data_IF_393628057343
#
_entry.id   IF_393628057343
#
_cell.length_a   1.000
_cell.length_b   1.000
_cell.length_c   1.000
_cell.angle_alpha   90.00
_cell.angle_beta   90.00
_cell.angle_gamma   90.00
#
_symmetry.space_group_name_H-M   'P 1'
#
loop_
_entity.id
_entity.type
_entity.pdbx_description
1 polymer ?
#
# COMPACT_ATOMS: atom_id res chain seq x y z
N UNK A 1 34.28 30.51 2.88
CA UNK A 1 34.28 29.09 1.54
C UNK A 1 34.39 30.55 1.17
N UNK A 2 35.49 30.92 0.03
CA UNK A 2 36.14 32.11 -0.95
C UNK A 2 35.08 31.74 -2.34
N UNK A 3 34.03 32.91 -2.46
CA UNK A 3 32.44 32.83 -3.63
C UNK A 3 33.15 32.00 -4.85
N UNK A 4 34.60 32.04 -5.61
CA UNK A 4 35.00 31.01 -6.52
C UNK A 4 34.56 29.92 -6.20
N UNK A 5 35.28 29.38 -5.30
CA UNK A 5 34.89 27.41 -4.68
C UNK A 5 33.34 27.33 -5.10
N UNK A 6 32.43 28.38 -5.07
CA UNK A 6 30.62 28.02 -5.05
C UNK A 6 30.29 27.60 -6.52
N UNK A 7 31.02 28.98 -7.24
CA UNK A 7 30.58 28.88 -8.74
C UNK A 7 30.87 28.11 -9.17
N UNK A 8 32.08 26.99 -8.99
CA UNK A 8 32.80 25.83 -9.48
C UNK A 8 32.11 24.83 -9.85
N UNK A 9 31.68 24.48 -8.36
CA UNK A 9 30.75 23.29 -8.06
C UNK A 9 29.42 23.27 -8.74
N UNK A 10 28.47 24.53 -8.55
CA UNK A 10 27.36 24.62 -9.44
C UNK A 10 27.84 24.47 -10.90
N UNK A 11 28.84 25.10 -11.61
CA UNK A 11 28.71 24.65 -13.32
C UNK A 11 29.12 22.84 -13.12
N UNK A 12 29.38 22.41 -11.67
CA UNK A 12 30.03 21.05 -12.61
C UNK A 12 28.53 20.13 -12.36
N UNK A 13 27.82 20.66 -11.61
CA UNK A 13 26.62 19.51 -11.35
C UNK A 13 25.86 20.13 -12.62
N UNK A 14 25.60 20.95 -13.00
CA UNK A 14 24.48 21.67 -14.17
C UNK A 14 25.22 20.65 -15.47
N UNK A 15 26.51 20.78 -15.73
CA UNK A 15 26.84 19.82 -16.58
C UNK A 15 26.88 18.02 -16.85
N UNK A 16 26.56 17.56 -15.12
CA UNK A 16 26.30 16.80 -15.44
C UNK A 16 25.18 16.34 -15.37
N UNK A 17 23.85 17.09 -14.91
CA UNK A 17 22.51 16.60 -15.13
C UNK A 17 22.45 16.81 -16.81
N UNK A 18 22.65 17.70 -17.52
CA UNK A 18 22.42 17.99 -18.96
C UNK A 18 22.80 16.76 -19.73
N UNK A 19 24.32 16.18 -19.34
CA UNK A 19 24.86 14.75 -19.76
C UNK A 19 23.87 13.62 -19.60
N UNK A 20 23.37 13.31 -18.60
CA UNK A 20 22.54 12.52 -17.71
C UNK A 20 21.25 12.85 -18.71
N UNK A 21 20.52 13.77 -18.66
CA UNK A 21 19.31 13.49 -19.63
C UNK A 21 19.43 13.26 -20.85
N UNK A 22 20.72 13.52 -21.72
CA UNK A 22 20.66 13.59 -22.87
C UNK A 22 20.90 11.94 -23.23
N UNK A 23 21.51 11.00 -21.92
CA UNK A 23 21.24 9.83 -22.22
C UNK A 23 20.36 8.83 -21.88
N UNK A 24 19.15 9.29 -21.20
CA UNK A 24 18.28 8.97 -20.69
C UNK A 24 17.12 9.45 -21.97
N UNK A 25 17.42 10.10 -23.04
CA UNK A 25 16.10 10.22 -24.14
C UNK A 25 16.85 9.77 -25.31
N UNK A 26 17.79 9.42 -25.72
CA UNK A 26 18.34 8.65 -26.52
C UNK A 26 17.65 6.94 -26.57
N UNK A 27 17.40 6.38 -24.45
CA UNK A 27 16.74 5.44 -24.85
C UNK A 27 15.28 5.34 -24.40
N UNK A 28 14.42 6.22 -25.06
CA UNK A 28 13.24 6.38 -25.00
C UNK A 28 12.78 6.24 -26.64
N UNK A 29 13.82 6.48 -27.68
CA UNK A 29 13.78 6.95 -29.01
C UNK A 29 13.44 5.30 -29.64
N UNK A 30 13.34 4.57 -29.14
CA UNK A 30 12.58 2.97 -29.65
C UNK A 30 11.62 2.70 -30.16
N UNK A 31 10.68 3.31 -30.74
CA UNK A 31 9.15 2.70 -31.22
C UNK A 31 8.17 3.92 -31.58
N UNK A 32 8.14 4.54 -33.07
CA UNK A 32 7.63 4.91 -34.11
C UNK A 32 6.76 5.91 -33.72
N UNK A 33 7.79 7.12 -34.92
CA UNK A 33 6.47 8.16 -35.69
C UNK A 33 5.60 7.49 -36.25
N UNK A 34 4.46 7.66 -36.38
CA UNK A 34 3.26 7.25 -37.24
C UNK A 34 1.99 8.55 -37.18
N UNK A 35 1.50 9.85 -37.31
CA UNK A 35 0.66 10.70 -37.31
C UNK A 35 -0.40 10.27 -37.67
N UNK A 36 -0.86 9.89 -36.42
CA UNK A 36 -2.84 10.50 -36.97
C UNK A 36 -3.80 10.71 -35.46
N UNK A 37 -4.42 12.09 -35.94
CA UNK A 37 -4.85 12.74 -34.70
C UNK A 37 -6.28 11.79 -34.81
N UNK A 38 -6.55 11.49 -33.58
CA UNK A 38 -7.84 10.48 -32.82
C UNK A 38 -7.86 11.15 -31.21
N UNK A 39 -8.77 11.81 -31.17
CA UNK A 39 -9.37 12.29 -29.93
C UNK A 39 -9.14 10.84 -29.04
N UNK A 40 -8.34 10.88 -28.07
CA UNK A 40 -8.06 9.88 -26.90
C UNK A 40 -9.18 9.64 -25.71
N UNK A 41 -9.87 9.08 -26.07
CA UNK A 41 -11.28 9.03 -25.01
C UNK A 41 -10.05 8.74 -23.86
N UNK A 42 -10.70 9.30 -22.81
CA UNK A 42 -9.36 8.63 -21.03
C UNK A 42 -9.45 7.13 -20.96
N UNK A 43 -8.43 6.70 -21.38
CA UNK A 43 -7.90 5.06 -21.08
C UNK A 43 -8.40 4.95 -19.73
N UNK A 44 -9.43 4.24 -19.62
CA UNK A 44 -9.95 4.16 -18.46
C UNK A 44 -8.63 2.63 -17.43
N UNK A 45 -8.02 2.72 -17.20
CA UNK A 45 -7.38 2.23 -16.23
C UNK A 45 -8.09 1.45 -15.43
N UNK A 46 -7.88 0.09 -15.37
CA UNK A 46 -8.68 -0.68 -14.93
C UNK A 46 -8.97 -0.40 -13.33
N UNK A 47 -10.02 -0.36 -12.96
CA UNK A 47 -10.37 -0.17 -11.62
C UNK A 47 -10.18 -1.40 -10.63
N UNK A 48 -8.80 -1.13 -10.34
CA UNK A 48 -8.60 -2.49 -8.97
C UNK A 48 -9.16 -3.14 -8.28
N UNK A 49 -10.03 -4.02 -7.99
CA UNK A 49 -10.88 -4.53 -6.99
C UNK A 49 -10.67 -4.08 -5.83
N UNK A 50 -11.59 -4.05 -4.88
CA UNK A 50 -11.42 -3.74 -3.30
C UNK A 50 -11.33 -5.13 -3.17
N UNK A 51 -10.02 -4.87 -2.16
CA UNK A 51 -9.62 -6.41 -0.94
C UNK A 51 -10.42 -7.11 -0.83
N UNK A 52 -10.64 -8.38 -0.58
CA UNK A 52 -11.88 -9.26 -0.26
C UNK A 52 -10.96 -10.10 0.48
N UNK A 53 -10.92 -10.09 1.73
CA UNK A 53 -10.55 -11.11 2.33
C UNK A 53 -11.25 -12.63 2.42
N UNK A 54 -10.08 -13.51 2.09
CA UNK A 54 -11.15 -14.65 2.22
C UNK A 54 -10.66 -15.37 3.51
N UNK A 55 -11.74 -16.58 3.99
CA UNK A 55 -11.51 -17.46 4.98
C UNK A 55 -9.87 -17.75 5.16
N UNK A 56 -9.84 -17.96 6.54
CA UNK A 56 -8.07 -18.27 6.62
C UNK A 56 -7.75 -17.78 8.07
N UNK A 57 -6.55 -18.58 8.61
CA UNK A 57 -5.81 -18.10 9.88
C UNK A 57 -3.98 -17.53 9.35
N UNK A 58 -4.20 -16.37 9.85
CA UNK A 58 -3.06 -15.11 9.90
C UNK A 58 -2.06 -15.50 11.35
N UNK A 59 -1.13 -15.98 11.00
CA UNK A 59 0.11 -16.05 12.70
C UNK A 59 0.54 -15.13 12.15
N UNK A 60 0.80 -14.06 13.27
CA UNK A 60 1.76 -12.92 13.87
C UNK A 60 3.17 -13.58 13.14
N UNK A 61 3.85 -12.58 12.73
CA UNK A 61 5.14 -12.82 12.22
C UNK A 61 6.30 -12.13 13.18
N UNK A 62 5.65 -11.54 14.47
CA UNK A 62 6.45 -11.31 15.69
C UNK A 62 5.95 -12.51 16.45
N UNK A 63 4.97 -13.00 16.92
CA UNK A 63 4.29 -13.55 17.75
C UNK A 63 3.55 -14.70 17.44
N UNK A 64 4.46 -16.12 17.25
CA UNK A 64 3.93 -17.45 16.87
C UNK A 64 2.27 -17.93 17.58
N UNK A 65 2.22 -17.46 18.63
CA UNK A 65 0.83 -17.79 19.33
C UNK A 65 -0.25 -16.71 18.68
N UNK A 66 0.02 -15.48 18.77
CA UNK A 66 -0.81 -14.50 18.21
C UNK A 66 -1.54 -14.35 17.15
N UNK A 67 -2.41 -14.38 16.34
CA UNK A 67 -2.97 -14.45 14.94
C UNK A 67 -4.64 -14.01 14.94
N UNK A 68 -4.83 -14.01 13.44
CA UNK A 68 -5.86 -13.58 13.60
C UNK A 68 -6.50 -14.81 12.38
N UNK A 69 -8.03 -15.36 12.77
CA UNK A 69 -9.06 -15.86 11.84
C UNK A 69 -9.68 -15.09 11.24
N UNK A 70 -10.24 -15.25 10.01
CA UNK A 70 -11.01 -14.69 9.31
C UNK A 70 -12.13 -15.72 8.76
N UNK A 71 -13.04 -15.93 9.52
CA UNK A 71 -14.03 -17.11 8.82
C UNK A 71 -15.26 -16.61 8.82
N UNK A 72 -16.37 -16.89 8.20
CA UNK A 72 -17.93 -16.60 8.06
C UNK A 72 -18.01 -15.06 8.17
N UNK A 73 -17.03 -13.96 7.59
CA UNK A 73 -17.48 -12.81 7.65
C UNK A 73 -16.91 -12.02 9.17
N UNK A 74 -16.29 -12.56 9.86
CA UNK A 74 -16.19 -12.33 11.06
C UNK A 74 -14.34 -12.27 11.26
N UNK A 75 -13.60 -11.21 11.88
CA UNK A 75 -12.28 -10.88 11.91
C UNK A 75 -12.08 -11.47 13.68
N UNK A 76 -11.49 -12.40 13.57
CA UNK A 76 -11.76 -13.03 15.13
C UNK A 76 -9.96 -12.95 15.37
N UNK A 77 -9.65 -12.21 16.63
CA UNK A 77 -8.29 -12.03 16.88
C UNK A 77 -8.28 -13.64 18.13
N UNK A 78 -6.74 -14.05 18.10
CA UNK A 78 -6.88 -14.99 19.09
C UNK A 78 -5.39 -15.01 19.38
N UNK A 79 -5.30 -15.68 20.49
CA UNK A 79 -3.77 -15.94 20.94
C UNK A 79 -4.15 -17.54 21.62
N UNK A 80 -2.71 -18.54 21.11
CA UNK A 80 -2.68 -20.15 21.36
C UNK A 80 -3.15 -20.53 22.72
N UNK A 81 -3.66 -21.16 22.91
CA UNK A 81 -3.79 -21.65 24.18
C UNK A 81 -4.86 -21.14 25.34
N UNK A 82 -5.20 -19.77 24.76
CA UNK A 82 -6.51 -18.94 25.58
C UNK A 82 -7.62 -19.33 24.42
N UNK A 83 -8.56 -19.40 25.31
CA UNK A 83 -10.47 -19.51 24.65
C UNK A 83 -10.46 -18.61 24.17
N UNK A 84 -10.89 -18.32 22.89
CA UNK A 84 -11.76 -17.01 21.85
C UNK A 84 -13.02 -16.78 22.77
N UNK A 85 -13.02 -15.78 23.34
CA UNK A 85 -14.52 -15.26 23.15
C UNK A 85 -15.32 -14.07 22.56
N UNK A 86 -16.22 -13.36 22.86
CA UNK A 86 -17.21 -12.98 22.39
C UNK A 86 -16.26 -11.25 22.22
N UNK A 87 -15.43 -11.24 23.02
CA UNK A 87 -14.44 -9.49 22.74
C UNK A 87 -13.46 -9.56 21.42
N UNK A 88 -12.81 -11.22 21.17
CA UNK A 88 -11.93 -11.17 20.00
C UNK A 88 -12.53 -11.30 19.00
N UNK A 89 -14.25 -11.30 18.50
CA UNK A 89 -14.84 -11.40 17.32
C UNK A 89 -15.30 -10.28 16.79
N UNK A 90 -14.50 -10.05 15.84
CA UNK A 90 -15.26 -8.49 14.84
C UNK A 90 -15.77 -8.77 14.08
N UNK A 91 -16.86 -7.24 13.62
CA UNK A 91 -17.75 -7.51 12.38
C UNK A 91 -16.49 -6.84 11.69
N UNK A 92 -16.16 -6.88 10.53
CA UNK A 92 -15.41 -6.11 9.60
C UNK A 92 -15.69 -5.50 8.38
N UNK A 93 -15.09 -3.73 7.57
CA UNK A 93 -15.85 -3.75 6.76
C UNK A 93 -14.13 -3.06 6.09
N UNK A 94 -14.27 -3.03 5.17
CA UNK A 94 -13.51 -2.38 4.06
C UNK A 94 -13.65 -1.02 3.69
N UNK A 95 -13.19 -0.27 3.66
CA UNK A 95 -13.18 1.60 2.66
C UNK A 95 -12.65 1.69 1.69
N UNK A 96 -12.60 1.90 0.74
CA UNK A 96 -11.35 2.59 -0.28
C UNK A 96 -11.59 4.39 -0.39
N UNK A 97 -10.39 4.96 -0.37
CA UNK A 97 -10.07 6.47 0.03
C UNK A 97 -9.34 6.54 -0.98
N UNK A 98 -9.61 7.75 -2.04
CA UNK A 98 -8.66 8.52 -3.11
C UNK A 98 -8.03 10.05 -2.76
N UNK A 99 -6.84 9.85 -2.50
CA UNK A 99 -5.98 11.22 -2.38
C UNK A 99 -5.80 11.95 -3.26
N UNK A 100 -6.52 12.92 -4.00
CA UNK A 100 -5.97 13.69 -5.22
C UNK A 100 -5.90 14.73 -4.67
N UNK A 101 -3.83 15.14 -4.85
CA UNK A 101 -3.09 15.94 -4.71
C UNK A 101 -2.49 16.33 -6.07
N UNK A 102 -2.74 17.36 -5.93
CA UNK A 102 -1.97 18.18 -7.27
C UNK A 102 -2.02 18.10 -9.04
N UNK A 103 -3.65 17.09 -9.27
CA UNK A 103 -3.43 15.95 -10.74
C UNK A 103 -3.12 14.90 -10.70
N UNK A 104 -2.34 14.45 -9.49
CA UNK A 104 -1.64 13.00 -9.71
C UNK A 104 -3.06 12.10 -8.67
N UNK A 105 -2.94 11.12 -9.65
CA UNK A 105 -4.40 10.10 -9.09
C UNK A 105 -3.05 8.78 -8.56
N UNK A 106 -3.21 8.96 -7.20
CA UNK A 106 -2.16 8.00 -6.73
C UNK A 106 -3.10 6.65 -6.87
N UNK A 107 -2.52 5.78 -6.12
CA UNK A 107 -2.95 4.53 -5.79
C UNK A 107 -4.28 4.16 -4.92
N UNK A 108 -5.58 4.55 -4.69
CA UNK A 108 -6.14 4.47 -3.31
C UNK A 108 -5.45 3.58 -2.36
N UNK A 109 -5.95 4.39 -1.06
CA UNK A 109 -5.78 3.78 0.02
C UNK A 109 -6.88 2.72 0.48
N UNK A 110 -6.85 1.91 0.97
CA UNK A 110 -7.50 0.80 1.78
C UNK A 110 -7.58 0.88 3.66
N UNK A 111 -8.62 0.77 4.29
CA UNK A 111 -8.80 0.82 5.21
C UNK A 111 -9.77 -0.13 5.73
N UNK A 112 -9.36 -0.56 6.57
CA UNK A 112 -9.90 -2.33 7.60
C UNK A 112 -10.33 -1.25 8.74
N UNK A 113 -12.02 -1.62 9.08
CA UNK A 113 -12.08 -0.90 10.33
C UNK A 113 -13.25 -2.43 10.74
N UNK A 114 -12.93 -2.81 12.51
CA UNK A 114 -13.09 -3.80 12.85
C UNK A 114 -14.09 -3.37 14.05
N UNK A 115 -15.13 -3.99 14.26
CA UNK A 115 -15.91 -3.37 15.67
C UNK A 115 -16.87 -4.51 16.22
N UNK A 116 -16.42 -4.75 17.43
CA UNK A 116 -17.35 -5.52 18.47
C UNK A 116 -18.25 -4.66 19.18
N UNK A 117 -18.78 -5.20 20.17
CA UNK A 117 -19.54 -4.83 21.74
C UNK A 117 -18.66 -3.94 22.32
N UNK A 118 -17.46 -3.94 22.61
CA UNK A 118 -16.17 -3.24 23.24
C UNK A 118 -15.62 -2.51 22.58
N UNK A 119 -15.31 -2.41 20.98
CA UNK A 119 -14.58 -1.64 20.63
C UNK A 119 -14.32 -1.53 19.38
N UNK A 120 -13.78 -0.55 19.05
CA UNK A 120 -13.38 -0.32 17.26
C UNK A 120 -12.17 0.19 17.34
N UNK A 121 -11.75 -0.87 15.97
CA UNK A 121 -10.20 -0.57 15.47
C UNK A 121 -10.23 -0.30 14.30
N UNK A 122 -9.25 0.41 13.76
CA UNK A 122 -8.74 1.07 12.32
C UNK A 122 -7.45 0.99 11.95
N UNK A 123 -7.21 0.25 10.88
CA UNK A 123 -6.03 -0.17 10.18
C UNK A 123 -5.96 0.35 8.78
N UNK A 124 -4.99 0.49 8.59
CA UNK A 124 -4.52 0.48 6.82
C UNK A 124 -4.02 -0.59 6.35
N UNK A 125 -4.65 -1.00 5.54
CA UNK A 125 -4.21 -2.13 4.28
C UNK A 125 -3.29 -2.27 3.88
N UNK A 126 -1.69 -2.24 4.13
CA UNK A 126 -0.71 -1.80 3.55
C UNK A 126 -0.62 -3.22 2.19
N UNK A 127 -0.52 -4.43 2.90
CA UNK A 127 -0.46 -5.78 1.71
C UNK A 127 -1.53 -6.63 1.85
N UNK A 128 -2.20 -7.14 1.07
CA UNK A 128 -3.03 -8.40 1.39
C UNK A 128 -2.49 -9.49 0.32
N UNK A 129 -1.52 -10.72 0.27
CA UNK A 129 -1.48 -11.61 -0.71
C UNK A 129 -1.49 -13.16 -0.38
N UNK A 130 -1.86 -13.90 -1.07
CA UNK A 130 -1.55 -15.05 -0.54
C UNK A 130 -0.49 -15.84 0.70
N UNK A 131 0.58 -14.94 0.49
CA UNK A 131 1.91 -14.72 1.16
C UNK A 131 1.70 -14.30 2.56
N UNK A 132 1.42 -13.22 2.80
CA UNK A 132 1.44 -11.59 3.53
C UNK A 132 -0.27 -10.83 3.92
N UNK A 133 -0.01 -11.01 4.98
CA UNK A 133 -1.14 -9.73 5.82
C UNK A 133 -0.49 -8.86 6.48
N UNK A 134 -0.57 -7.66 5.55
CA UNK A 134 0.52 -6.15 6.43
C UNK A 134 -0.65 -4.94 6.65
N UNK A 135 -0.76 -4.65 7.97
CA UNK A 135 -1.56 -3.41 8.20
C UNK A 135 -0.62 -2.84 9.97
N UNK A 136 -1.39 -1.63 9.30
CA UNK A 136 -1.28 -0.27 10.10
C UNK A 136 -1.61 -0.01 10.67
N UNK A 137 -1.95 -0.01 11.88
CA UNK A 137 -3.00 0.12 13.04
C UNK A 137 -2.66 1.70 13.46
N UNK A 138 -3.79 3.04 12.67
CA UNK A 138 -3.80 4.13 12.43
C UNK A 138 -3.55 4.88 13.75
N UNK A 139 -4.04 4.88 15.17
CA UNK A 139 -3.73 5.44 16.06
C UNK A 139 -2.39 5.27 16.41
N UNK A 140 -1.32 4.83 16.07
CA UNK A 140 -0.33 4.42 16.48
C UNK A 140 0.72 4.55 15.56
N UNK A 141 0.25 4.01 14.19
CA UNK A 141 0.95 3.79 13.15
C UNK A 141 2.07 2.44 13.38
N UNK A 142 1.68 1.45 14.31
CA UNK A 142 2.48 0.78 14.26
C UNK A 142 2.25 -0.36 13.11
N UNK A 143 2.84 -1.40 12.64
CA UNK A 143 2.42 -2.20 11.52
C UNK A 143 2.71 -3.69 12.46
N UNK A 144 1.83 -4.56 12.10
CA UNK A 144 1.27 -5.82 11.86
C UNK A 144 1.39 -6.29 11.59
N UNK A 145 2.28 -7.76 10.59
CA UNK A 145 2.27 -8.49 10.07
C UNK A 145 1.75 -9.83 10.22
N UNK A 146 1.46 -10.50 9.60
CA UNK A 146 1.21 -12.10 9.56
C UNK A 146 0.98 -12.96 8.19
N UNK A 147 1.77 -13.74 8.72
CA UNK A 147 1.78 -15.29 7.20
C UNK A 147 0.57 -16.08 7.68
N UNK A 148 0.36 -16.58 6.10
CA UNK A 148 -0.89 -17.52 6.18
C UNK A 148 -1.00 -19.00 7.27
N UNK A 149 -1.18 -19.17 8.17
CA UNK A 149 -1.08 -20.63 9.29
C UNK A 149 -1.29 -21.79 8.13
N UNK A 150 0.21 -22.27 7.62
CA UNK A 150 0.15 -23.40 7.17
C UNK A 150 -1.08 -24.79 7.47
#
# INVERSE_FOLDING_TARGET
>A
MKKGVIITIIGVIIIGVAYYSFEMFDFTKGEKEETQKGETEPEQKPETKLTEFKNGRWISTTDSLSGIEIKDGKWIMFYKGMKTDSSDIYNFKIQRKYINESGTKHKPFEFLTITNHSDTLEYSILEYSNELLSLSYIPRGNTLNYKPEK
#
